data_IF_402394621707
#
_entry.id   IF_402394621707
#
_cell.length_a   1.000
_cell.length_b   1.000
_cell.length_c   1.000
_cell.angle_alpha   90.00
_cell.angle_beta   90.00
_cell.angle_gamma   90.00
#
_symmetry.space_group_name_H-M   'P 1'
#
loop_
_entity.id
_entity.type
_entity.pdbx_description
1 polymer ?
#
# COMPACT_ATOMS: atom_id res chain seq x y z
N UNK A 1 -9.22 -27.17 11.01
CA UNK A 1 -9.08 -27.21 10.31
C UNK A 1 -10.62 -26.30 9.14
N UNK A 2 -9.67 -25.73 7.74
CA UNK A 2 -10.71 -24.94 7.20
C UNK A 2 -11.95 -25.70 6.31
N UNK A 3 -13.03 -25.60 6.47
CA UNK A 3 -13.72 -26.02 5.40
C UNK A 3 -14.06 -25.62 4.31
N UNK A 4 -13.89 -26.43 3.13
CA UNK A 4 -14.16 -25.21 1.87
C UNK A 4 -15.17 -24.92 1.64
N UNK A 5 -14.91 -23.44 0.67
CA UNK A 5 -16.07 -22.59 0.64
C UNK A 5 -17.80 -22.87 0.12
N UNK A 6 -17.50 -24.48 -0.63
CA UNK A 6 -18.85 -25.46 -1.13
C UNK A 6 -19.52 -25.97 0.63
N UNK A 7 -18.69 -26.70 0.96
CA UNK A 7 -19.20 -27.26 2.89
C UNK A 7 -19.46 -25.80 3.53
N UNK A 8 -19.25 -24.99 3.41
CA UNK A 8 -19.34 -24.00 4.10
C UNK A 8 -21.18 -23.80 3.57
N UNK A 9 -21.26 -23.70 2.03
CA UNK A 9 -22.81 -22.84 1.63
C UNK A 9 -23.83 -23.77 1.88
N UNK A 10 -23.11 -25.41 1.94
CA UNK A 10 -24.34 -26.93 2.47
C UNK A 10 -24.77 -26.28 3.52
N UNK A 11 -23.74 -26.22 4.39
CA UNK A 11 -23.68 -26.23 5.68
C UNK A 11 -25.13 -25.31 6.01
N UNK A 12 -24.94 -23.74 5.41
CA UNK A 12 -25.83 -22.53 5.51
C UNK A 12 -26.89 -22.97 4.95
N UNK A 13 -27.22 -23.50 3.44
CA UNK A 13 -28.17 -23.46 2.61
C UNK A 13 -29.15 -24.81 2.93
N UNK A 14 -28.95 -26.13 3.57
CA UNK A 14 -29.51 -27.50 3.59
C UNK A 14 -30.50 -27.53 2.87
N UNK A 15 -31.63 -26.46 3.06
CA UNK A 15 -32.90 -26.51 2.18
C UNK A 15 -33.49 -26.40 0.91
N UNK A 16 -31.91 -25.73 0.55
CA UNK A 16 -32.01 -24.75 -0.89
C UNK A 16 -31.29 -25.67 -2.06
N UNK A 17 -31.67 -25.26 -3.30
CA UNK A 17 -30.89 -25.36 -4.53
C UNK A 17 -29.97 -24.86 -4.72
N UNK A 18 -28.60 -24.56 -4.51
CA UNK A 18 -27.31 -23.55 -4.34
C UNK A 18 -26.85 -24.11 -5.85
N UNK A 19 -26.90 -22.43 -6.68
CA UNK A 19 -25.89 -22.60 -7.79
C UNK A 19 -24.87 -21.81 -8.30
N UNK A 20 -23.62 -22.02 -8.36
CA UNK A 20 -22.50 -21.23 -8.39
C UNK A 20 -22.53 -20.80 -9.45
N UNK A 21 -22.46 -19.52 -10.30
CA UNK A 21 -22.32 -18.57 -11.25
C UNK A 21 -20.74 -18.79 -11.69
N UNK A 22 -19.88 -18.08 -10.87
CA UNK A 22 -18.55 -17.97 -11.28
C UNK A 22 -17.56 -18.24 -9.69
N UNK A 23 -16.48 -18.44 -9.58
CA UNK A 23 -15.67 -18.17 -8.36
C UNK A 23 -14.21 -17.18 -8.55
N UNK A 24 -14.59 -16.29 -7.93
CA UNK A 24 -12.96 -15.53 -8.09
C UNK A 24 -12.07 -16.05 -6.35
N UNK A 25 -10.68 -15.86 -6.34
CA UNK A 25 -9.72 -15.92 -5.78
C UNK A 25 -9.31 -14.55 -5.79
N UNK A 26 -10.39 -13.61 -4.87
CA UNK A 26 -9.75 -12.42 -3.88
C UNK A 26 -8.37 -12.48 -3.71
N UNK A 27 -7.34 -11.42 -3.98
CA UNK A 27 -5.97 -11.44 -3.32
C UNK A 27 -5.79 -9.44 -3.10
N UNK A 28 -5.10 -9.82 -1.84
CA UNK A 28 -4.07 -8.25 -1.38
C UNK A 28 -4.01 -7.66 -2.23
N UNK A 29 -3.75 -6.51 -3.22
CA UNK A 29 -2.70 -5.44 -3.48
C UNK A 29 -2.99 -4.38 -2.93
N UNK A 30 -2.06 -3.62 -2.64
CA UNK A 30 -1.27 -2.48 -1.95
C UNK A 30 -0.38 -1.62 -3.72
N UNK A 31 -0.94 -0.13 -3.69
CA UNK A 31 -0.76 0.30 -4.83
C UNK A 31 0.24 1.23 -4.34
N UNK A 32 0.93 0.86 -3.60
CA UNK A 32 1.85 1.83 -2.59
C UNK A 32 3.04 1.72 -3.73
N UNK A 33 4.40 2.63 -3.85
CA UNK A 33 5.51 2.75 -4.45
C UNK A 33 6.17 3.05 -4.21
N UNK A 34 7.23 3.37 -4.59
CA UNK A 34 8.39 4.55 -3.71
C UNK A 34 8.65 5.44 -4.66
N UNK A 35 7.78 5.88 -5.98
CA UNK A 35 7.94 7.46 -6.41
C UNK A 35 5.83 7.77 -6.02
N UNK A 36 5.21 6.90 -5.59
CA UNK A 36 3.95 7.67 -5.30
C UNK A 36 4.42 8.36 -3.20
N UNK A 37 5.58 7.85 -2.46
CA UNK A 37 6.28 8.21 -1.46
C UNK A 37 6.70 9.73 -1.59
N UNK A 38 7.82 9.63 -2.84
CA UNK A 38 8.42 10.45 -2.97
C UNK A 38 7.60 11.67 -3.71
N UNK A 39 6.06 11.52 -4.20
CA UNK A 39 5.28 12.39 -4.39
C UNK A 39 4.29 13.76 -3.76
N UNK A 40 4.14 12.33 -2.84
CA UNK A 40 3.68 12.35 -1.35
C UNK A 40 4.39 13.35 -0.48
N UNK A 41 5.77 13.26 -0.24
CA UNK A 41 6.38 14.07 0.73
C UNK A 41 6.75 15.85 -0.43
N UNK A 42 6.81 15.48 -2.05
CA UNK A 42 7.50 16.83 -2.90
C UNK A 42 5.65 17.07 -2.15
N UNK A 43 4.66 17.01 -1.96
CA UNK A 43 3.33 18.02 -1.87
C UNK A 43 3.13 18.52 -0.22
N UNK A 44 4.00 17.93 0.52
CA UNK A 44 4.05 18.67 1.64
C UNK A 44 4.92 19.79 1.78
N UNK A 45 5.83 19.57 0.88
CA UNK A 45 7.29 21.32 0.52
C UNK A 45 8.23 20.98 0.82
N UNK A 46 8.73 21.72 -0.15
CA UNK A 46 10.63 21.36 0.10
C UNK A 46 10.78 22.28 1.19
N UNK A 47 10.54 22.92 1.81
CA UNK A 47 10.88 23.79 3.06
C UNK A 47 10.80 23.22 4.41
N UNK A 48 9.78 22.34 4.53
CA UNK A 48 9.50 21.37 6.00
C UNK A 48 10.29 19.97 4.99
N UNK A 49 10.80 19.31 3.94
CA UNK A 49 11.27 18.59 4.28
C UNK A 49 12.72 18.81 4.50
N UNK A 50 13.20 19.87 3.81
CA UNK A 50 14.85 20.93 4.16
C UNK A 50 14.99 20.67 5.99
N UNK A 51 14.10 20.61 6.88
CA UNK A 51 14.61 21.04 7.98
C UNK A 51 14.64 19.77 8.75
N UNK A 52 13.74 18.86 8.02
CA UNK A 52 13.71 17.33 8.26
C UNK A 52 15.00 16.43 8.29
N UNK A 53 15.69 16.82 6.61
CA UNK A 53 16.85 16.60 6.68
C UNK A 53 18.16 16.76 7.01
N UNK A 54 17.82 18.39 7.81
CA UNK A 54 19.11 18.56 8.40
C UNK A 54 19.48 18.19 9.66
N UNK A 55 18.43 17.16 10.31
CA UNK A 55 18.22 16.38 11.59
C UNK A 55 18.95 15.03 11.02
N UNK A 56 18.48 14.69 9.85
CA UNK A 56 18.60 13.16 9.65
C UNK A 56 19.03 12.95 7.42
N UNK A 57 20.13 12.20 7.43
CA UNK A 57 19.65 11.72 6.23
C UNK A 57 18.61 10.93 5.63
N UNK A 58 17.67 10.61 6.16
CA UNK A 58 16.50 9.89 5.43
C UNK A 58 15.26 10.35 6.58
N UNK A 59 14.18 9.53 5.34
CA UNK A 59 12.76 9.63 6.14
C UNK A 59 12.12 8.42 6.25
N UNK A 60 11.73 7.62 6.92
CA UNK A 60 10.73 6.61 6.58
C UNK A 60 9.25 6.38 6.78
N UNK A 61 8.94 6.16 5.65
CA UNK A 61 7.69 6.40 5.99
C UNK A 61 6.87 4.73 5.85
N UNK A 62 5.72 4.89 6.68
CA UNK A 62 5.26 2.89 6.91
C UNK A 62 3.82 3.06 6.41
N UNK A 63 3.04 2.31 5.37
CA UNK A 63 2.35 2.69 4.75
C UNK A 63 1.32 1.91 5.11
N UNK A 64 0.01 2.39 5.93
CA UNK A 64 -1.03 1.96 6.83
C UNK A 64 -1.82 0.16 6.16
N UNK A 65 -1.75 0.56 4.89
CA UNK A 65 -2.43 -0.40 4.21
C UNK A 65 -1.92 -1.64 3.99
N UNK A 66 -0.28 -1.58 3.75
CA UNK A 66 0.28 -3.07 3.39
C UNK A 66 1.28 -3.03 4.65
N UNK A 67 1.48 -1.81 5.13
CA UNK A 67 2.59 -2.09 6.34
C UNK A 67 4.17 -1.98 5.76
N UNK A 68 3.78 -1.78 4.28
CA UNK A 68 5.59 -1.58 3.73
C UNK A 68 5.89 -0.11 4.23
N UNK A 69 7.62 -0.53 4.52
CA UNK A 69 8.11 0.50 4.93
C UNK A 69 8.86 0.76 3.98
N UNK A 70 8.91 2.58 3.39
CA UNK A 70 10.04 2.97 2.54
C UNK A 70 10.79 3.98 2.77
N UNK A 71 11.96 3.81 2.89
CA UNK A 71 13.28 4.39 3.63
C UNK A 71 13.15 5.67 2.19
N UNK A 72 13.33 7.03 2.50
CA UNK A 72 13.65 7.57 1.27
C UNK A 72 14.95 8.87 1.93
N UNK A 73 15.69 9.04 1.15
CA UNK A 73 17.06 9.56 1.46
C UNK A 73 16.94 10.95 0.79
N UNK A 74 18.00 12.29 1.08
CA UNK A 74 17.73 13.69 0.95
C UNK A 74 18.10 13.78 -0.52
N UNK A 75 19.20 12.73 -0.95
CA UNK A 75 19.74 12.45 -2.14
C UNK A 75 18.73 12.29 -3.35
N UNK A 76 18.11 11.18 -2.96
CA UNK A 76 16.58 10.45 -3.68
C UNK A 76 16.23 11.79 -3.68
N UNK A 77 14.93 12.78 -2.87
CA UNK A 77 14.39 13.40 -2.86
C UNK A 77 14.52 14.45 -3.81
N UNK A 78 16.27 15.05 -3.18
CA UNK A 78 16.13 16.33 -4.50
C UNK A 78 16.78 15.58 -5.76
N UNK A 79 17.14 14.40 -6.40
CA UNK A 79 16.31 14.42 -7.84
C UNK A 79 15.50 14.47 -8.05
N UNK A 80 14.43 13.68 -7.24
CA UNK A 80 13.13 13.82 -7.92
C UNK A 80 12.20 15.24 -8.14
N UNK A 81 12.91 16.08 -7.01
CA UNK A 81 12.05 17.71 -6.82
C UNK A 81 12.95 18.16 -8.17
N UNK A 82 14.20 18.21 -8.61
CA UNK A 82 14.53 18.48 -9.84
C UNK A 82 14.00 17.92 -11.21
N UNK A 83 13.67 17.18 -11.32
CA UNK A 83 13.02 16.51 -12.05
C UNK A 83 11.53 16.82 -12.16
N UNK A 84 10.75 17.10 -11.74
CA UNK A 84 9.25 17.99 -11.67
C UNK A 84 9.15 19.81 -11.33
N UNK A 85 10.54 20.28 -11.50
CA UNK A 85 10.35 21.47 -10.83
C UNK A 85 9.85 22.39 -12.67
#
# INVERSE_FOLDING_TARGET
MVLPHYDQLVSLFSNDLIRILFTENPSFRCSCSRERCLKALYLLGLKEMQSIFEDGNSISLNYEFCNENYEIYTTEFLIYTRNNS
#
